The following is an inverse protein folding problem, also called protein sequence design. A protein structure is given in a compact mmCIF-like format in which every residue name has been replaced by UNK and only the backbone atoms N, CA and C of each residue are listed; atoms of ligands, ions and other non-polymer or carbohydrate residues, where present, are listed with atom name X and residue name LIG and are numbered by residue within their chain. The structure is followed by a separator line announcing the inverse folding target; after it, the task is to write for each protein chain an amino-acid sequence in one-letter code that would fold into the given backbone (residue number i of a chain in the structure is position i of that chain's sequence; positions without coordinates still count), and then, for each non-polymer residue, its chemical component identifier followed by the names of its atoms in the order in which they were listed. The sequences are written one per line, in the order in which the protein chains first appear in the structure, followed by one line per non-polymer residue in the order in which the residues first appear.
data_IF_629450653457
#
_entry.id   IF_629450653457
#
_cell.length_a   1.000
_cell.length_b   1.000
_cell.length_c   1.000
_cell.angle_alpha   90.00
_cell.angle_beta   90.00
_cell.angle_gamma   90.00
#
_symmetry.space_group_name_H-M   'P 1'
#
loop_
_entity.id
_entity.type
_entity.pdbx_description
1 polymer ?
#
# COMPACT_ATOMS: atom_id res chain seq x y z
N UNK A 1 20.02 -19.19 1.59
CA UNK A 1 18.44 -20.23 1.79
C UNK A 1 18.44 -20.92 1.31
N UNK A 2 17.42 -21.79 1.48
CA UNK A 2 17.23 -23.60 0.55
C UNK A 2 16.40 -22.83 -0.59
N UNK A 3 16.42 -22.94 -1.52
CA UNK A 3 15.37 -23.37 -2.65
C UNK A 3 14.10 -23.33 -2.65
N UNK A 4 13.82 -24.09 -1.69
CA UNK A 4 12.22 -24.51 -0.77
C UNK A 4 12.06 -23.15 -0.01
N UNK A 5 12.75 -22.28 0.91
CA UNK A 5 12.64 -21.15 1.71
C UNK A 5 12.45 -19.93 0.75
N UNK A 6 13.32 -20.08 -0.45
CA UNK A 6 13.35 -19.24 -1.26
C UNK A 6 12.18 -18.76 -2.34
N UNK A 7 11.38 -19.76 -2.75
CA UNK A 7 10.70 -19.99 -3.70
C UNK A 7 9.31 -19.05 -2.86
N UNK A 8 9.43 -19.83 -1.31
CA UNK A 8 8.37 -19.14 -0.60
C UNK A 8 8.31 -17.83 -0.21
N UNK A 9 8.93 -17.15 -0.07
CA UNK A 9 9.17 -15.83 0.34
C UNK A 9 9.17 -15.06 -0.77
N UNK A 10 10.13 -15.46 -1.88
CA UNK A 10 9.15 -14.99 -3.49
C UNK A 10 8.00 -14.66 -3.69
N UNK A 11 7.18 -16.08 -3.79
CA UNK A 11 5.86 -15.73 -4.29
C UNK A 11 5.55 -14.88 -3.32
N UNK A 12 5.19 -15.51 -2.20
CA UNK A 12 4.34 -14.18 -0.86
C UNK A 12 5.07 -13.04 -1.05
N UNK A 13 6.06 -12.97 -1.27
CA UNK A 13 6.33 -10.96 -1.71
C UNK A 13 5.33 -11.15 -2.81
N UNK A 14 5.82 -11.50 -4.16
CA UNK A 14 5.19 -11.54 -5.49
C UNK A 14 3.77 -11.35 -5.77
N UNK A 15 2.82 -12.00 -4.75
CA UNK A 15 1.59 -11.78 -4.03
C UNK A 15 1.22 -10.69 -3.73
N UNK A 16 1.85 -10.32 -2.55
CA UNK A 16 1.96 -8.91 -1.95
C UNK A 16 1.93 -7.46 -2.72
N UNK A 17 3.28 -7.64 -3.78
CA UNK A 17 3.34 -6.57 -4.38
C UNK A 17 2.13 -6.47 -5.59
N UNK A 18 1.79 -7.78 -6.21
CA UNK A 18 0.40 -7.39 -7.30
C UNK A 18 -0.36 -6.84 -7.11
N UNK A 19 -0.75 -6.99 -5.06
CA UNK A 19 -1.85 -6.87 -4.26
C UNK A 19 -2.20 -5.32 -4.56
N UNK A 20 -0.80 -4.90 -4.14
CA UNK A 20 -0.42 -3.32 -3.63
C UNK A 20 -0.80 -2.33 -4.97
N UNK A 21 -0.51 -2.96 -5.93
CA UNK A 21 -0.73 -2.49 -7.62
C UNK A 21 -1.90 -2.52 -8.70
N UNK A 22 -2.76 -3.73 -7.76
CA UNK A 22 -3.77 -3.98 -8.80
C UNK A 22 -4.49 -2.37 -8.96
N UNK A 23 -4.66 -2.10 -8.19
CA UNK A 23 -5.48 -0.64 -7.43
C UNK A 23 -7.15 -1.45 -7.15
N UNK A 24 -7.11 -2.95 -6.77
CA UNK A 24 -8.05 -3.30 -6.13
C UNK A 24 -8.30 -3.29 -4.68
N UNK A 25 -9.68 -2.79 -4.17
CA UNK A 25 -10.28 -3.03 -2.57
C UNK A 25 -11.12 -4.20 -2.22
N UNK A 26 -10.65 -5.11 -2.57
CA UNK A 26 -11.85 -6.42 -2.55
C UNK A 26 -12.41 -6.62 -1.09
N UNK A 27 -13.91 -7.10 -0.86
CA UNK A 27 -13.78 -6.86 0.63
C UNK A 27 -13.65 -8.04 1.15
N UNK A 28 -12.82 -8.31 2.21
CA UNK A 28 -12.03 -9.50 2.80
C UNK A 28 -11.10 -9.96 2.62
N UNK A 29 -10.23 -8.73 1.79
CA UNK A 29 -8.63 -8.95 0.99
C UNK A 29 -8.27 -9.04 3.00
N UNK A 30 -7.26 -10.35 3.05
CA UNK A 30 -6.67 -10.42 4.31
C UNK A 30 -5.62 -9.95 4.24
N UNK A 31 -4.55 -9.48 2.77
CA UNK A 31 -3.28 -8.83 2.78
C UNK A 31 -3.61 -7.86 3.42
N UNK A 32 -4.55 -6.79 2.37
CA UNK A 32 -4.87 -5.16 3.27
C UNK A 32 -5.40 -5.24 4.34
N UNK A 33 -5.61 -6.20 5.22
CA UNK A 33 -6.09 -6.19 6.95
C UNK A 33 -4.65 -6.01 7.18
N UNK A 34 -3.90 -7.16 6.98
CA UNK A 34 -2.80 -7.12 7.85
C UNK A 34 -1.52 -6.36 7.67
N UNK A 35 -1.51 -5.94 6.32
CA UNK A 35 -0.45 -4.97 6.16
C UNK A 35 -0.75 -3.45 6.20
N UNK A 36 -0.53 -2.52 6.22
CA UNK A 36 -0.51 -0.59 6.05
C UNK A 36 0.19 -0.93 5.23
N UNK A 37 1.11 -1.08 4.54
CA UNK A 37 1.49 -1.28 3.34
C UNK A 37 0.04 -1.84 2.39
N UNK A 38 -0.37 -0.83 2.17
CA UNK A 38 -1.38 -1.27 0.66
C UNK A 38 -1.83 -0.72 -0.35
N UNK A 39 -3.09 -0.67 -1.29
CA UNK A 39 -2.85 -0.68 -2.27
C UNK A 39 -3.63 1.32 -2.25
N UNK A 40 -3.81 1.42 -1.51
CA UNK A 40 -4.10 2.89 -1.21
C UNK A 40 -3.35 3.49 -0.73
N UNK A 41 -2.35 3.51 -0.22
CA UNK A 41 -1.28 3.94 0.22
C UNK A 41 -0.20 3.80 -0.66
N UNK A 42 0.30 3.20 -1.39
CA UNK A 42 0.62 3.04 -2.97
C UNK A 42 0.35 3.64 -3.78
N UNK A 43 -1.64 3.87 -4.06
CA UNK A 43 -2.20 4.80 -4.78
C UNK A 43 -1.39 6.44 -4.78
N UNK A 44 -1.58 6.58 -2.90
CA UNK A 44 -1.01 8.04 -2.83
C UNK A 44 0.32 8.14 -3.45
N UNK A 45 1.52 6.88 -3.25
CA UNK A 45 2.63 7.61 -3.43
C UNK A 45 2.79 8.12 -4.91
N UNK A 46 2.03 6.98 -6.13
CA UNK A 46 2.09 7.48 -7.76
C UNK A 46 1.14 8.49 -7.54
N UNK A 47 0.48 9.43 -6.87
CA UNK A 47 -0.08 10.77 -6.97
C UNK A 47 0.41 12.11 -6.90
N UNK A 48 0.92 12.74 -7.99
CA UNK A 48 1.51 13.65 -8.29
C UNK A 48 2.05 14.54 -7.18
N UNK A 49 1.61 15.08 -6.02
CA UNK A 49 2.08 15.25 -5.07
C UNK A 49 2.62 14.38 -4.07
N UNK A 50 2.18 13.27 -4.21
CA UNK A 50 2.35 11.59 -3.21
C UNK A 50 4.24 11.32 -3.58
N UNK A 51 5.00 11.25 -4.78
CA UNK A 51 5.73 10.71 -5.24
C UNK A 51 7.16 11.65 -4.29
N UNK A 52 6.73 11.81 -2.99
CA UNK A 52 7.92 12.55 -1.88
C UNK A 52 7.56 11.67 -0.66
N UNK A 53 6.64 10.93 -0.79
CA UNK A 53 6.23 9.96 0.50
C UNK A 53 5.72 8.33 0.35
N UNK A 54 5.75 7.65 1.12
CA UNK A 54 5.24 6.68 1.12
C UNK A 54 6.34 5.43 0.90
N UNK A 55 7.47 5.36 0.36
CA UNK A 55 8.36 4.64 -0.18
C UNK A 55 8.64 3.31 0.22
N UNK A 56 8.46 2.91 1.64
CA UNK A 56 8.47 1.33 1.80
C UNK A 56 7.72 0.33 1.33
N UNK A 57 8.53 -0.76 0.92
CA UNK A 57 7.40 -1.68 0.56
C UNK A 57 8.06 -2.88 0.57
N UNK A 58 7.30 -4.26 0.53
CA UNK A 58 6.03 -4.33 0.01
C UNK A 58 5.32 -4.72 1.46
N UNK A 59 5.50 -4.63 2.77
CA UNK A 59 5.28 -4.76 3.69
C UNK A 59 4.79 -4.35 5.08
N UNK A 60 5.47 -3.36 5.49
CA UNK A 60 5.31 -2.18 6.29
C UNK A 60 5.99 -0.99 5.85
N UNK A 61 5.35 0.16 6.81
CA UNK A 61 5.28 1.08 6.36
C UNK A 61 6.47 2.05 7.22
N UNK A 62 7.20 1.01 7.87
CA UNK A 62 8.02 1.56 9.31
C UNK A 62 9.29 2.50 8.84
N UNK A 63 9.57 2.29 7.94
CA UNK A 63 10.55 3.40 7.49
C UNK A 63 10.09 4.75 7.66
N UNK A 64 9.08 4.68 6.45
CA UNK A 64 8.08 6.23 6.56
C UNK A 64 8.09 6.45 7.71
N UNK A 65 7.45 5.91 8.20
CA UNK A 65 6.98 6.49 9.94
C UNK A 65 8.46 6.71 10.60
N UNK A 66 9.58 6.38 10.72
CA UNK A 66 11.22 6.55 11.38
C UNK A 66 11.48 7.60 10.41
N UNK A 67 11.61 7.64 9.12
CA UNK A 67 12.07 9.32 8.65
C UNK A 67 11.54 10.00 8.22
N UNK A 68 10.20 10.17 8.36
CA UNK A 68 9.10 11.36 8.28
C UNK A 68 8.66 11.46 6.83
N UNK A 69 8.49 10.16 5.84
CA UNK A 69 7.91 10.08 4.93
C UNK A 69 6.62 9.89 4.82
N UNK A 70 6.40 9.34 6.06
CA UNK A 70 4.36 8.80 5.84
C UNK A 70 3.59 9.71 5.16
N UNK A 71 2.94 9.60 4.61
CA UNK A 71 1.93 10.30 4.48
C UNK A 71 0.44 9.75 4.49
N UNK A 72 -0.08 10.33 5.98
CA UNK A 72 -1.39 9.75 6.05
C UNK A 72 -2.69 9.92 4.83
N UNK A 73 -3.83 8.74 4.71
CA UNK A 73 -4.47 9.15 4.08
C UNK A 73 -5.80 8.69 4.99
N UNK A 74 -7.11 9.00 3.85
CA UNK A 74 -8.39 8.70 3.76
C UNK A 74 -8.92 7.86 2.58
N UNK A 75 -9.52 7.00 2.76
CA UNK A 75 -10.36 5.89 1.86
C UNK A 75 -11.86 6.59 1.09
N UNK A 76 -12.27 7.39 -0.18
CA UNK A 76 -13.42 8.20 -0.21
C UNK A 76 -14.54 7.64 -1.27
N UNK A 77 -15.07 7.78 -1.09
CA UNK A 77 -16.55 7.12 -2.24
C UNK A 77 -16.38 8.37 -3.08
N UNK A 78 -16.28 7.64 -4.36
CA UNK A 78 -16.13 8.66 -5.75
C UNK A 78 -17.74 9.05 -6.52
N UNK A 79 -17.99 9.87 -6.82
CA UNK A 79 -19.30 10.54 -7.33
C UNK A 79 -19.80 10.01 -8.11
N UNK A 80 -18.89 8.65 -8.96
CA UNK A 80 -19.08 7.99 -10.03
C UNK A 80 -18.95 6.28 -9.45
N UNK A 81 -18.89 6.33 -8.74
CA UNK A 81 -18.85 4.90 -8.08
C UNK A 81 -17.35 4.51 -7.88
N UNK A 82 -16.99 3.52 -6.58
CA UNK A 82 -16.07 3.11 -6.69
C UNK A 82 -15.36 4.07 -5.23
N UNK A 83 -14.12 3.78 -5.09
CA UNK A 83 -13.52 4.11 -3.88
C UNK A 83 -12.18 5.13 -4.87
N UNK A 84 -11.06 6.41 -3.83
CA UNK A 84 -10.53 6.55 -4.09
C UNK A 84 -9.42 7.39 -2.59
N UNK A 85 -8.18 6.94 -3.14
CA UNK A 85 -7.78 7.15 -1.75
C UNK A 85 -7.19 8.88 -1.69
N UNK A 86 -6.77 9.70 -0.92
CA UNK A 86 -6.87 10.89 -0.29
C UNK A 86 -6.20 11.01 0.56
N UNK A 87 -4.85 12.26 0.11
CA UNK A 87 -4.59 12.50 1.64
C UNK A 87 -5.31 13.02 2.82
N UNK A 88 -4.63 12.40 4.04
CA UNK A 88 -5.37 12.82 5.29
C UNK A 88 -5.44 14.51 5.43
N UNK A 89 -6.02 15.37 5.57
CA UNK A 89 -5.92 17.19 5.75
C UNK A 89 -4.95 16.59 6.67
N UNK A 90 -4.14 17.21 7.04
CA UNK A 90 -2.74 18.01 7.72
C UNK A 90 -3.48 19.24 8.71
N UNK A 91 -4.50 19.08 9.69
CA UNK A 91 -5.20 20.04 10.27
C UNK A 91 -3.97 20.74 11.19
#
# INVERSE_FOLDING_TARGET
MTPRTSIFFFSFATIKTVDDHCGLWLPGNILQALFSNNSAYHDIHHQLYGNKYNFSQPFFVMWDKILGTYMPYSIEQRKGGGIESKPAKLD
#
